data_IF_592605180806
#
_entry.id   IF_592605180806
#
_cell.length_a   1.000
_cell.length_b   1.000
_cell.length_c   1.000
_cell.angle_alpha   90.00
_cell.angle_beta   90.00
_cell.angle_gamma   90.00
#
_symmetry.space_group_name_H-M   'P 1'
#
loop_
_entity.id
_entity.type
_entity.pdbx_description
1 polymer ?
#
# COMPACT_ATOMS: atom_id res chain seq x y z
N UNK A 1 -0.77 -1.70 -20.17
CA UNK A 1 0.71 -0.88 -19.60
C UNK A 1 -0.15 0.29 -18.60
N UNK A 2 -0.06 -0.15 -17.48
CA UNK A 2 -1.30 1.01 -17.05
C UNK A 2 -0.65 2.44 -16.89
N UNK A 3 -1.26 3.82 -17.39
CA UNK A 3 -0.25 4.67 -17.38
C UNK A 3 -0.17 6.00 -16.07
N UNK A 4 -0.02 5.24 -14.98
CA UNK A 4 -0.11 5.52 -13.77
C UNK A 4 1.02 5.63 -12.85
N UNK A 5 2.63 5.61 -13.49
CA UNK A 5 3.22 5.86 -12.70
C UNK A 5 3.93 6.89 -13.07
N UNK A 6 3.48 8.52 -12.85
CA UNK A 6 4.10 9.67 -13.18
C UNK A 6 5.45 9.84 -13.06
N UNK A 7 6.55 9.67 -13.57
CA UNK A 7 8.11 9.57 -13.43
C UNK A 7 8.95 11.10 -12.86
N UNK A 8 7.33 12.20 -12.84
CA UNK A 8 7.77 13.25 -12.43
C UNK A 8 7.90 13.84 -10.84
N UNK A 9 7.53 12.66 -10.13
CA UNK A 9 7.14 12.15 -8.61
C UNK A 9 8.74 12.14 -8.02
N UNK A 10 9.28 11.12 -9.05
CA UNK A 10 10.71 10.99 -8.31
C UNK A 10 12.02 12.14 -8.93
N UNK A 11 11.54 13.12 -9.19
CA UNK A 11 12.69 14.09 -9.51
C UNK A 11 13.29 14.13 -8.79
N UNK A 12 14.51 14.32 -8.67
CA UNK A 12 15.79 15.14 -7.24
C UNK A 12 15.29 16.30 -6.83
N UNK A 13 14.83 17.05 -7.84
CA UNK A 13 14.86 18.54 -7.61
C UNK A 13 13.38 19.03 -6.90
N UNK A 14 13.02 18.13 -6.60
CA UNK A 14 11.50 18.37 -5.99
C UNK A 14 11.62 17.82 -4.63
N UNK A 15 10.96 18.57 -3.59
CA UNK A 15 11.37 18.33 -2.24
C UNK A 15 9.33 17.17 -2.18
N UNK A 16 9.72 16.32 -1.44
CA UNK A 16 8.65 14.83 -1.24
C UNK A 16 8.09 15.68 0.25
N UNK A 17 6.86 15.45 -0.22
CA UNK A 17 5.83 16.17 0.99
C UNK A 17 5.08 14.81 1.60
N UNK A 18 4.45 15.09 2.43
CA UNK A 18 3.26 14.15 2.83
C UNK A 18 2.01 14.20 2.23
N UNK A 19 1.82 15.14 1.46
CA UNK A 19 1.07 15.06 0.07
C UNK A 19 1.00 13.92 -0.99
N UNK A 20 2.38 13.69 -1.13
CA UNK A 20 3.00 12.31 -2.35
C UNK A 20 2.67 11.25 -1.47
N UNK A 21 2.72 11.27 -0.30
CA UNK A 21 2.67 9.44 0.26
C UNK A 21 1.07 9.53 0.57
N UNK A 22 0.28 10.37 0.46
CA UNK A 22 -1.00 10.34 0.79
C UNK A 22 -2.16 9.86 -0.92
N UNK A 23 -1.16 10.87 -1.59
CA UNK A 23 -1.92 10.52 -2.96
C UNK A 23 -1.51 9.02 -3.30
N UNK A 24 -0.68 8.25 -2.91
CA UNK A 24 -0.39 6.97 -2.98
C UNK A 24 -1.26 6.24 -2.22
N UNK A 25 -2.15 6.99 -0.98
CA UNK A 25 -3.29 5.59 -0.51
C UNK A 25 -4.85 6.31 -1.39
N UNK A 26 -4.77 6.96 -1.67
CA UNK A 26 -6.36 7.50 -2.73
C UNK A 26 -6.63 6.20 -3.44
N UNK A 27 -5.95 5.20 -3.44
CA UNK A 27 -6.66 4.26 -4.24
C UNK A 27 -5.97 2.85 -3.86
N UNK A 28 -6.22 2.51 -2.78
CA UNK A 28 -5.44 1.50 -1.65
C UNK A 28 -6.56 0.19 -1.69
N UNK A 29 -6.53 -0.39 -2.73
CA UNK A 29 -7.45 -1.59 -2.56
C UNK A 29 -6.46 -2.68 -1.86
N UNK A 30 -6.94 -4.01 -0.96
CA UNK A 30 -5.86 -4.98 -0.72
C UNK A 30 -4.95 -5.90 -1.62
N UNK A 31 -5.15 -5.80 -2.99
CA UNK A 31 -4.56 -6.23 -3.75
C UNK A 31 -3.42 -5.85 -4.23
N UNK A 32 -3.35 -4.11 -4.35
CA UNK A 32 -2.03 -3.00 -4.54
C UNK A 32 -0.99 -2.98 -3.07
N UNK A 33 -1.98 -3.27 -1.96
CA UNK A 33 -1.57 -2.98 -0.66
C UNK A 33 0.23 -3.04 -0.80
N UNK A 34 0.52 -4.08 -0.71
CA UNK A 34 1.83 -4.45 -1.29
C UNK A 34 3.12 -3.62 -2.48
N UNK A 35 2.24 -3.74 -3.56
CA UNK A 35 2.96 -2.91 -4.80
C UNK A 35 2.94 -1.18 -4.00
N UNK A 36 2.25 -0.84 -3.38
CA UNK A 36 1.64 0.56 -2.98
C UNK A 36 3.13 0.59 -1.64
N UNK A 37 2.93 -0.39 -0.63
CA UNK A 37 4.12 -0.29 -0.02
C UNK A 37 5.40 -0.17 -0.48
N UNK A 38 5.87 -0.84 -1.45
CA UNK A 38 6.92 -0.37 -2.15
C UNK A 38 7.57 0.82 -2.69
N UNK A 39 6.22 1.42 -3.34
CA UNK A 39 6.30 2.57 -3.86
C UNK A 39 6.87 3.62 -2.52
N UNK A 40 6.08 3.25 -1.85
CA UNK A 40 6.03 4.31 -0.52
C UNK A 40 7.63 4.32 -0.12
N UNK A 41 8.34 2.88 0.23
CA UNK A 41 9.31 2.64 0.26
C UNK A 41 10.83 3.41 -0.54
N UNK A 42 10.37 3.47 -1.64
CA UNK A 42 10.71 4.39 -2.55
C UNK A 42 11.17 5.69 -2.55
N UNK A 43 10.13 6.14 -2.50
CA UNK A 43 9.96 7.87 -2.17
C UNK A 43 10.62 8.02 -0.86
N UNK A 44 10.37 7.47 0.09
CA UNK A 44 10.92 8.03 1.31
C UNK A 44 12.42 7.55 2.03
N UNK A 45 13.14 6.24 0.72
CA UNK A 45 14.54 6.33 1.48
C UNK A 45 15.63 7.17 1.82
N UNK A 46 15.20 8.45 0.75
CA UNK A 46 16.50 9.58 1.02
C UNK A 46 16.10 10.31 1.85
N UNK A 47 15.14 10.74 2.76
CA UNK A 47 14.92 11.52 3.69
C UNK A 47 15.03 10.69 4.74
N UNK A 48 15.51 12.24 6.30
CA UNK A 48 15.78 12.24 7.84
C UNK A 48 14.77 11.74 8.72
N UNK A 49 15.57 11.12 9.34
CA UNK A 49 14.29 10.31 10.48
C UNK A 49 13.40 11.02 10.61
N UNK A 50 13.06 12.55 10.55
CA UNK A 50 12.60 13.64 11.50
C UNK A 50 11.72 13.92 10.13
N UNK A 51 11.95 13.80 9.11
CA UNK A 51 11.10 14.54 8.15
C UNK A 51 9.55 13.84 8.15
N UNK A 52 8.73 15.25 8.08
CA UNK A 52 7.34 14.20 7.86
C UNK A 52 6.42 13.24 7.14
N UNK A 53 7.48 13.86 5.61
CA UNK A 53 6.77 12.96 4.93
C UNK A 53 7.09 11.24 4.99
N UNK A 54 8.51 11.12 6.07
CA UNK A 54 8.66 9.86 6.20
C UNK A 54 8.23 9.41 7.44
N UNK A 55 8.12 9.61 8.52
CA UNK A 55 7.43 9.48 9.98
C UNK A 55 5.71 9.16 8.96
N UNK A 56 5.37 10.14 7.81
CA UNK A 56 3.69 9.23 7.66
C UNK A 56 4.01 7.86 7.11
N UNK A 57 5.13 7.83 5.70
CA UNK A 57 5.48 7.14 4.95
C UNK A 57 5.50 5.56 5.55
N UNK A 58 6.27 5.61 6.35
CA UNK A 58 6.71 4.52 7.68
C UNK A 58 5.20 4.07 7.97
N UNK A 59 4.20 4.78 8.24
CA UNK A 59 3.33 3.88 9.32
C UNK A 59 1.92 3.83 8.25
N UNK A 60 2.14 4.41 6.72
CA UNK A 60 1.45 3.94 5.56
C UNK A 60 1.91 2.43 5.21
N UNK A 61 3.47 2.27 5.30
CA UNK A 61 4.10 1.15 5.04
C UNK A 61 3.44 -0.04 6.21
N UNK A 62 3.44 0.40 7.59
CA UNK A 62 2.79 -0.68 7.98
C UNK A 62 1.38 -1.42 7.86
N UNK A 63 0.55 -0.01 7.76
CA UNK A 63 -0.90 -0.38 7.76
C UNK A 63 -1.45 -1.50 5.79
N UNK A 64 -0.48 -0.79 4.91
CA UNK A 64 -0.57 -1.41 3.83
C UNK A 64 0.13 -2.95 3.87
N UNK A 65 1.55 -3.44 5.02
CA UNK A 65 1.35 -4.55 5.01
C UNK A 65 0.69 -5.46 5.43
N UNK A 66 -0.29 -4.90 6.84
CA UNK A 66 -1.28 -5.38 7.29
C UNK A 66 -2.29 -5.64 6.18
N UNK A 67 -2.85 -4.50 6.20
CA UNK A 67 -4.11 -5.07 4.63
C UNK A 67 -3.62 -5.81 3.10
N UNK A 68 -2.25 -6.44 2.84
CA UNK A 68 -2.10 -7.38 1.87
C UNK A 68 -2.17 -8.56 2.16
N UNK A 69 -1.91 -8.57 3.98
CA UNK A 69 -2.17 -9.65 4.36
C UNK A 69 -3.95 -10.25 5.04
N UNK A 70 -4.46 -9.02 5.42
CA UNK A 70 -5.84 -9.63 6.49
C UNK A 70 -6.79 -8.64 4.81
N UNK A 71 -6.41 -8.15 4.14
CA UNK A 71 -7.80 -7.18 3.43
C UNK A 71 -8.35 -8.04 2.40
N UNK A 72 -7.55 -9.45 1.94
CA UNK A 72 -8.22 -10.08 0.74
C UNK A 72 -9.45 -11.28 1.62
N UNK A 73 -10.44 -11.02 1.16
CA UNK A 73 -11.11 -12.55 1.40
C UNK A 73 -10.89 -13.46 0.26
N UNK A 74 -10.77 -14.04 0.23
CA UNK A 74 -10.06 -15.36 -0.89
C UNK A 74 -11.48 -16.15 -1.21
N UNK A 75 -12.03 -15.88 -1.92
CA UNK A 75 -13.39 -16.14 -2.85
C UNK A 75 -14.51 -15.42 -3.24
N UNK A 76 -15.00 -15.28 -4.71
CA UNK A 76 -15.95 -14.71 -5.31
C UNK A 76 -16.93 -14.83 -4.27
N UNK A 77 -17.68 -13.86 -3.74
CA UNK A 77 -19.06 -13.99 -2.60
C UNK A 77 -20.36 -13.98 -3.85
N UNK A 78 -20.23 -14.92 -4.89
CA UNK A 78 -21.21 -15.09 -6.03
C UNK A 78 -20.81 -16.48 -6.66
N UNK A 79 -20.11 -17.49 -6.31
CA UNK A 79 -20.45 -18.39 -7.55
C UNK A 79 -20.89 -19.76 -6.44
N UNK A 80 -22.14 -20.29 -6.69
CA UNK A 80 -23.11 -21.18 -6.06
C UNK A 80 -22.98 -21.47 -4.82
N UNK A 81 -23.91 -20.73 -3.99
CA UNK A 81 -24.16 -21.13 -2.66
C UNK A 81 -22.59 -22.25 -2.03
N UNK A 82 -21.55 -21.28 -2.21
CA UNK A 82 -20.19 -21.97 -1.23
C UNK A 82 -20.38 -21.07 -0.55
N UNK A 83 -19.71 -20.90 0.63
CA UNK A 83 -19.23 -20.74 2.02
C UNK A 83 -17.74 -19.38 1.07
N UNK A 84 -17.16 -18.20 1.29
CA UNK A 84 -16.18 -17.49 0.89
C UNK A 84 -14.98 -18.41 2.13
N UNK A 85 -13.58 -19.10 1.31
CA UNK A 85 -12.55 -19.45 2.17
C UNK A 85 -11.95 -18.16 2.76
N UNK A 86 -11.51 -18.75 4.36
CA UNK A 86 -11.31 -18.00 5.58
C UNK A 86 -10.05 -17.29 4.92
N UNK A 87 -9.41 -16.27 5.51
CA UNK A 87 -8.11 -15.79 5.63
C UNK A 87 -7.19 -16.65 6.32
N UNK A 88 -5.67 -16.75 6.00
CA UNK A 88 -4.71 -17.51 6.17
C UNK A 88 -4.74 -17.09 7.59
N UNK A 89 -5.34 -16.22 8.37
CA UNK A 89 -5.07 -16.08 10.05
C UNK A 89 -6.29 -16.76 10.72
N UNK A 90 -7.15 -16.96 9.89
CA UNK A 90 -8.54 -17.84 10.49
C UNK A 90 -8.78 -19.13 10.34
N UNK A 91 -7.10 -19.38 10.20
CA UNK A 91 -6.75 -21.21 10.41
C UNK A 91 -6.44 -21.42 11.93
N UNK A 92 -7.47 -21.46 12.76
CA UNK A 92 -6.29 -22.05 13.92
C UNK A 92 -6.18 -23.87 13.96
N UNK A 93 -4.62 -23.92 14.46
CA UNK A 93 -3.99 -25.09 14.30
C UNK A 93 -4.89 -26.75 14.30
#
# INVERSE_FOLDING_TARGET
MSEAEHPARLRPDRPVTVEDVRQLMGASTPHFALQLRNRIAKLIRGLEPDHPARVEGEREIDRLTRLGYDGETRGEVDVDDLDPLPSLTGRRP
#
